data_IF_205796745766
#
_entry.id   IF_205796745766
#
_cell.length_a   1.000
_cell.length_b   1.000
_cell.length_c   1.000
_cell.angle_alpha   90.00
_cell.angle_beta   90.00
_cell.angle_gamma   90.00
#
_symmetry.space_group_name_H-M   'P 1'
#
loop_
_entity.id
_entity.type
_entity.pdbx_description
1 polymer ?
#
# COMPACT_ATOMS: atom_id res chain seq x y z
N UNK A 1 -16.35 10.17 21.20
CA UNK A 1 -17.56 9.89 20.57
C UNK A 1 -18.26 8.10 19.85
N UNK A 2 -19.02 7.68 20.03
CA UNK A 2 -18.70 6.00 19.99
C UNK A 2 -17.90 5.49 18.48
N UNK A 3 -16.88 4.35 19.21
CA UNK A 3 -16.09 3.86 17.86
C UNK A 3 -16.69 3.21 16.78
N UNK A 4 -16.92 3.50 15.63
CA UNK A 4 -17.59 2.65 14.52
C UNK A 4 -16.48 1.38 14.18
N UNK A 5 -17.14 0.09 14.57
CA UNK A 5 -17.05 -0.90 14.09
C UNK A 5 -16.89 -1.15 13.12
N UNK A 6 -16.23 -1.39 12.48
CA UNK A 6 -15.66 -1.54 10.77
C UNK A 6 -16.24 -2.91 9.84
N UNK A 7 -16.23 -3.64 10.98
CA UNK A 7 -16.23 -5.15 10.86
C UNK A 7 -17.70 -5.71 11.99
N UNK A 8 -18.71 -4.62 11.90
CA UNK A 8 -20.08 -4.86 11.78
C UNK A 8 -20.45 -5.74 10.71
N UNK A 9 -20.82 -6.85 10.85
CA UNK A 9 -21.66 -7.88 10.07
C UNK A 9 -20.47 -9.25 9.71
N UNK A 10 -19.38 -8.78 10.00
CA UNK A 10 -18.61 -10.04 9.73
C UNK A 10 -19.02 -11.28 10.93
N UNK A 11 -19.04 -12.30 10.00
CA UNK A 11 -19.73 -13.45 10.88
C UNK A 11 -18.34 -14.49 11.40
N UNK A 12 -18.55 -15.43 12.37
CA UNK A 12 -17.40 -16.18 12.78
C UNK A 12 -17.96 -17.75 12.81
N UNK A 13 -17.73 -18.31 12.27
CA UNK A 13 -17.95 -19.87 12.53
C UNK A 13 -16.99 -20.86 13.25
N UNK A 14 -16.71 -21.71 14.00
CA UNK A 14 -15.98 -22.84 14.45
C UNK A 14 -16.40 -23.95 13.82
N UNK A 15 -16.43 -25.21 13.69
CA UNK A 15 -16.78 -26.18 12.94
C UNK A 15 -15.91 -27.26 14.52
N UNK A 16 -16.32 -28.48 14.19
CA UNK A 16 -15.99 -29.44 15.27
C UNK A 16 -14.51 -29.92 14.95
N UNK A 17 -13.89 -29.45 14.13
CA UNK A 17 -12.64 -29.73 13.90
C UNK A 17 -11.21 -28.48 13.96
N UNK A 18 -12.28 -27.19 14.95
CA UNK A 18 -11.31 -26.60 15.19
C UNK A 18 -10.99 -25.34 14.16
N UNK A 19 -11.24 -25.41 12.76
CA UNK A 19 -11.39 -24.40 11.70
C UNK A 19 -12.58 -23.57 12.35
N UNK A 20 -11.82 -21.99 12.21
CA UNK A 20 -12.80 -21.10 12.12
C UNK A 20 -12.73 -20.19 11.04
N UNK A 21 -14.28 -20.38 10.55
CA UNK A 21 -14.38 -19.15 9.00
C UNK A 21 -14.83 -18.06 9.98
N UNK A 22 -13.94 -17.27 8.57
CA UNK A 22 -14.53 -15.36 8.94
C UNK A 22 -15.45 -14.75 7.88
N UNK A 23 -16.32 -14.81 7.66
CA UNK A 23 -16.95 -14.10 6.53
C UNK A 23 -17.78 -13.02 6.27
N UNK A 24 -17.65 -12.39 5.55
CA UNK A 24 -18.34 -10.83 4.91
C UNK A 24 -19.52 -10.86 3.87
N UNK A 25 -20.57 -10.79 3.53
CA UNK A 25 -21.25 -10.21 2.65
C UNK A 25 -20.74 -9.15 1.60
N UNK A 26 -20.48 -10.06 0.47
CA UNK A 26 -19.82 -8.73 -1.41
C UNK A 26 -20.91 -8.16 -1.74
N UNK A 27 -20.79 -7.79 -2.62
CA UNK A 27 -21.36 -7.42 -3.77
C UNK A 27 -22.26 -8.26 -4.31
N UNK A 28 -23.68 -8.62 -4.49
CA UNK A 28 -24.60 -9.44 -5.48
C UNK A 28 -24.62 -10.76 -4.19
N UNK A 29 -24.63 -10.63 -3.03
CA UNK A 29 -24.76 -11.56 -1.78
C UNK A 29 -23.98 -12.49 -1.85
N UNK A 30 -22.73 -12.67 -2.34
CA UNK A 30 -21.80 -13.38 -2.72
C UNK A 30 -21.02 -13.73 -1.11
N UNK A 31 -21.24 -14.43 -0.68
CA UNK A 31 -20.23 -14.52 0.59
C UNK A 31 -18.40 -15.17 0.62
N UNK A 32 -17.94 -13.81 0.83
CA UNK A 32 -16.32 -14.33 0.47
C UNK A 32 -16.41 -14.78 2.42
N UNK A 33 -15.28 -15.51 2.01
CA UNK A 33 -14.64 -16.50 3.69
C UNK A 33 -12.90 -16.09 3.99
N UNK A 34 -12.70 -16.43 5.00
CA UNK A 34 -11.41 -17.03 5.31
C UNK A 34 -11.64 -17.37 5.94
N UNK A 35 -11.02 -18.88 6.02
CA UNK A 35 -10.69 -20.08 7.05
C UNK A 35 -9.40 -19.78 8.02
N UNK A 36 -9.34 -19.85 9.26
CA UNK A 36 -7.67 -19.39 10.11
C UNK A 36 -8.06 -20.79 10.91
N UNK A 37 -7.07 -21.64 11.38
CA UNK A 37 -6.86 -22.32 12.42
C UNK A 37 -5.20 -22.70 12.80
N UNK A 38 -5.60 -23.13 14.23
CA UNK A 38 -4.52 -23.51 14.75
C UNK A 38 -3.56 -24.79 14.25
N UNK A 39 -2.44 -24.81 14.15
CA UNK A 39 -1.69 -26.12 13.73
C UNK A 39 -0.70 -26.44 14.77
N UNK A 40 -0.32 -26.32 16.08
CA UNK A 40 0.19 -26.17 17.13
C UNK A 40 2.30 -26.44 16.83
N UNK A 41 2.27 -26.41 17.73
CA UNK A 41 4.27 -26.32 17.53
C UNK A 41 4.74 -25.17 17.75
N UNK A 42 5.81 -24.62 17.68
CA UNK A 42 6.80 -23.66 18.25
C UNK A 42 6.58 -22.82 16.83
N UNK A 43 6.63 -21.37 17.17
CA UNK A 43 6.56 -20.16 16.17
C UNK A 43 5.04 -19.80 15.50
N UNK A 44 4.92 -19.97 14.21
CA UNK A 44 3.89 -19.98 13.73
C UNK A 44 3.01 -20.85 14.01
N UNK A 45 2.15 -20.69 15.18
CA UNK A 45 0.97 -21.90 15.26
C UNK A 45 -0.62 -21.91 14.06
N UNK A 46 -0.65 -20.41 13.73
CA UNK A 46 -1.75 -20.18 13.28
C UNK A 46 -1.80 -20.44 11.75
N UNK A 47 -2.31 -20.64 10.99
CA UNK A 47 -2.79 -20.64 9.37
C UNK A 47 -3.76 -19.92 9.11
N UNK A 48 -4.21 -19.32 7.89
CA UNK A 48 -5.27 -18.82 6.90
C UNK A 48 -5.32 -18.92 5.69
N UNK A 49 -6.84 -18.79 5.92
CA UNK A 49 -6.17 -19.36 4.03
C UNK A 49 -7.82 -18.55 3.34
N UNK A 50 -7.83 -17.76 2.17
CA UNK A 50 -8.79 -17.48 1.88
C UNK A 50 -9.67 -18.21 1.06
N UNK A 51 -10.68 -18.33 0.88
CA UNK A 51 -11.54 -19.00 -0.30
C UNK A 51 -12.54 -18.14 -1.04
N UNK A 52 -12.38 -18.31 -1.90
CA UNK A 52 -12.93 -17.55 -3.34
C UNK A 52 -12.27 -18.07 -4.92
N UNK A 53 -12.84 -17.56 -5.56
CA UNK A 53 -12.73 -17.77 -7.11
C UNK A 53 -11.21 -17.19 -7.50
N UNK A 54 -10.66 -15.89 -6.57
CA UNK A 54 -8.90 -15.27 -6.92
C UNK A 54 -8.45 -16.17 -5.68
N UNK A 55 -8.51 -16.53 -4.97
CA UNK A 55 -7.50 -16.53 -3.30
C UNK A 55 -6.67 -17.29 -3.67
N UNK A 56 -5.56 -17.08 -3.71
CA UNK A 56 -4.06 -18.13 -3.72
C UNK A 56 -4.81 -19.19 -2.57
N UNK A 57 -3.68 -20.30 -3.28
CA UNK A 57 -4.41 -22.14 -2.72
C UNK A 57 -3.22 -22.12 -1.53
N UNK A 58 -2.65 -20.81 -1.23
CA UNK A 58 -1.42 -21.44 -0.12
C UNK A 58 -1.75 -20.49 1.06
N UNK A 59 -1.88 -21.29 2.16
CA UNK A 59 -1.89 -21.00 3.41
C UNK A 59 -1.11 -20.04 3.57
N UNK A 60 -2.10 -19.21 4.47
CA UNK A 60 -0.61 -17.97 5.36
C UNK A 60 -0.35 -18.30 6.60
N UNK A 61 0.75 -18.06 7.66
CA UNK A 61 1.09 -17.45 8.55
C UNK A 61 1.04 -16.93 10.02
N UNK A 62 0.65 -17.03 11.07
CA UNK A 62 1.03 -16.31 11.98
C UNK A 62 1.27 -16.77 13.69
N UNK A 63 1.93 -15.91 13.78
CA UNK A 63 2.35 -16.82 15.62
C UNK A 63 1.47 -16.56 16.24
N UNK A 64 0.22 -15.84 16.08
CA UNK A 64 -1.13 -15.53 17.04
C UNK A 64 -2.85 -15.42 16.46
N UNK A 65 -3.66 -16.03 16.83
CA UNK A 65 -4.84 -15.65 16.52
C UNK A 65 -4.83 -14.41 15.95
N UNK A 66 -5.03 -13.79 17.28
CA UNK A 66 -5.18 -12.28 16.81
C UNK A 66 -4.61 -11.65 15.72
N UNK A 67 -3.70 -11.72 15.04
CA UNK A 67 -2.88 -10.84 14.56
C UNK A 67 -2.98 -11.79 12.87
N UNK A 68 -3.50 -12.80 12.86
CA UNK A 68 -3.97 -13.91 11.68
C UNK A 68 -5.33 -13.28 11.72
N UNK A 69 -6.46 -13.10 12.90
CA UNK A 69 -7.56 -12.34 12.26
C UNK A 69 -7.37 -10.71 11.93
N UNK A 70 -6.42 -9.89 12.72
CA UNK A 70 -5.96 -8.87 11.94
C UNK A 70 -5.89 -8.88 10.43
N UNK A 71 -4.83 -9.96 9.78
CA UNK A 71 -4.56 -9.79 9.03
C UNK A 71 -5.83 -10.40 7.42
N UNK A 72 -6.55 -10.87 8.30
CA UNK A 72 -7.70 -11.05 7.25
C UNK A 72 -8.82 -10.25 7.19
N UNK A 73 -8.93 -9.63 8.68
CA UNK A 73 -9.76 -8.41 8.40
C UNK A 73 -9.29 -7.48 7.16
N UNK A 74 -7.81 -7.26 7.67
CA UNK A 74 -7.11 -6.38 6.20
C UNK A 74 -7.32 -6.58 5.02
N UNK A 75 -7.48 -7.80 4.75
CA UNK A 75 -7.73 -8.24 3.51
C UNK A 75 -8.92 -7.75 2.92
N UNK A 76 -9.92 -8.10 3.47
CA UNK A 76 -11.31 -7.66 3.30
C UNK A 76 -11.67 -6.21 3.23
N UNK A 77 -10.83 -4.98 4.00
CA UNK A 77 -10.91 -4.22 3.48
C UNK A 77 -10.14 -3.74 2.22
N UNK A 78 -8.73 -4.43 1.97
CA UNK A 78 -7.92 -4.29 0.76
C UNK A 78 -9.17 -4.38 -0.53
N UNK A 79 -9.75 -5.40 -0.79
CA UNK A 79 -10.14 -5.84 -1.58
C UNK A 79 -11.81 -5.46 -1.92
N UNK A 80 -11.81 -4.36 -0.86
CA UNK A 80 -13.66 -3.50 -0.86
C UNK A 80 -14.85 -4.19 -0.03
N UNK A 81 -14.47 -5.03 0.88
CA UNK A 81 -15.78 -6.04 0.95
C UNK A 81 -16.07 -5.38 2.35
N UNK A 82 -15.33 -4.24 2.56
CA UNK A 82 -15.63 -3.87 4.45
C UNK A 82 -15.44 -2.51 3.98
N UNK A 83 -16.42 -1.11 4.08
CA UNK A 83 -16.63 -0.21 4.30
C UNK A 83 -15.97 0.60 5.46
N UNK A 84 -15.25 1.47 4.85
CA UNK A 84 -14.29 2.10 6.27
C UNK A 84 -14.29 3.50 6.49
N UNK A 85 -14.84 4.09 7.47
CA UNK A 85 -15.28 5.72 7.45
C UNK A 85 -14.31 6.03 7.34
N UNK A 86 -15.29 7.83 6.48
CA UNK A 86 -14.32 8.57 6.02
C UNK A 86 -13.33 9.19 7.02
N UNK A 87 -13.93 9.28 8.12
CA UNK A 87 -13.28 10.42 9.04
C UNK A 87 -12.40 9.66 10.41
N UNK A 88 -12.15 8.29 10.06
CA UNK A 88 -11.59 6.76 10.94
C UNK A 88 -11.36 7.35 12.32
N UNK A 89 -13.23 7.36 12.40
CA UNK A 89 -14.22 7.32 13.38
C UNK A 89 -14.12 5.68 14.19
N UNK A 90 -13.50 4.67 13.46
CA UNK A 90 -13.22 3.44 14.00
C UNK A 90 -11.99 3.45 14.74
N UNK A 91 -11.30 4.23 14.94
CA UNK A 91 -9.94 4.66 16.01
C UNK A 91 -10.62 4.90 17.40
N UNK A 92 -10.02 4.84 18.48
CA UNK A 92 -10.25 5.51 19.53
C UNK A 92 -9.60 7.20 19.72
N UNK A 93 -10.01 7.65 20.55
CA UNK A 93 -10.42 9.12 20.78
C UNK A 93 -8.83 9.76 20.83
N UNK A 94 -7.66 8.97 21.25
CA UNK A 94 -6.15 9.37 21.45
C UNK A 94 -5.69 9.03 19.77
N UNK A 95 -6.05 8.15 19.05
CA UNK A 95 -5.57 8.10 17.98
C UNK A 95 -6.42 8.14 16.54
N UNK A 96 -7.58 9.15 16.87
CA UNK A 96 -8.41 9.85 16.02
C UNK A 96 -7.62 11.37 16.05
N UNK A 97 -6.98 11.41 17.10
CA UNK A 97 -5.76 13.07 17.36
C UNK A 97 -4.47 12.77 16.30
N UNK A 98 -4.14 11.59 16.58
CA UNK A 98 -3.11 10.91 15.94
C UNK A 98 -3.56 10.81 14.67
N UNK A 99 -4.64 10.36 14.36
CA UNK A 99 -4.94 10.43 12.57
C UNK A 99 -5.03 11.88 11.81
N UNK A 100 -6.04 12.98 12.93
CA UNK A 100 -6.04 14.45 12.27
C UNK A 100 -4.87 14.96 11.79
N UNK A 101 -3.66 14.91 12.92
CA UNK A 101 -2.66 15.33 12.87
C UNK A 101 -1.54 15.26 11.78
N UNK A 102 -1.93 13.37 11.16
CA UNK A 102 -1.13 13.09 10.14
C UNK A 102 -2.00 13.40 8.69
N UNK A 103 -3.27 13.64 9.02
CA UNK A 103 -4.28 14.46 7.86
C UNK A 103 -3.76 15.66 7.48
N UNK A 104 -3.40 16.70 8.34
CA UNK A 104 -3.14 17.63 8.26
C UNK A 104 -1.77 17.69 8.09
N UNK A 105 -0.66 17.53 8.25
CA UNK A 105 0.63 16.89 7.67
C UNK A 105 0.40 16.48 6.27
N UNK A 106 -0.23 15.63 5.98
CA UNK A 106 -0.33 14.57 4.52
C UNK A 106 -0.78 15.86 3.75
N UNK A 107 -2.05 16.90 3.98
CA UNK A 107 -2.61 17.29 2.89
C UNK A 107 -1.21 19.07 2.49
N UNK A 108 -0.38 19.29 3.70
CA UNK A 108 0.25 20.34 3.69
C UNK A 108 1.86 19.64 2.51
N UNK A 109 2.09 18.74 2.30
CA UNK A 109 2.72 18.52 1.13
C UNK A 109 2.33 18.23 -0.27
N UNK A 110 2.96 19.13 -1.06
CA UNK A 110 2.35 19.27 -1.96
C UNK A 110 3.61 19.15 -3.32
N UNK A 111 3.44 19.27 -4.29
CA UNK A 111 4.49 18.65 -5.54
C UNK A 111 4.16 17.87 -6.15
N UNK A 112 4.95 16.93 -6.27
CA UNK A 112 5.33 15.66 -6.78
C UNK A 112 4.79 14.40 -6.18
N UNK A 113 4.10 13.28 -6.66
CA UNK A 113 3.46 12.41 -6.12
C UNK A 113 4.20 11.71 -4.71
N UNK A 114 3.31 11.00 -3.98
CA UNK A 114 4.09 10.92 -2.84
C UNK A 114 3.79 9.34 -2.48
N UNK A 115 4.47 8.69 -1.64
CA UNK A 115 4.87 7.41 -1.38
C UNK A 115 3.18 7.14 -0.71
N UNK A 116 2.75 6.00 -1.24
CA UNK A 116 1.19 5.65 -0.68
C UNK A 116 -0.27 6.37 -1.87
N UNK A 117 0.52 7.78 -2.69
CA UNK A 117 -0.47 8.02 -3.80
C UNK A 117 -0.84 6.97 -4.36
N UNK A 118 -1.53 7.19 -5.45
CA UNK A 118 -1.89 6.24 -6.60
C UNK A 118 -1.87 6.32 -8.08
N UNK A 119 -1.79 5.20 -8.85
CA UNK A 119 -1.06 5.73 -9.95
C UNK A 119 -2.00 4.86 -10.54
N UNK A 120 -3.05 5.52 -11.76
CA UNK A 120 -3.99 4.76 -12.52
C UNK A 120 -3.27 3.79 -14.04
N UNK A 121 -3.41 2.77 -13.74
CA UNK A 121 -3.01 1.87 -14.92
C UNK A 121 -3.86 1.51 -15.94
N UNK A 122 -3.22 1.45 -17.32
CA UNK A 122 -4.15 1.63 -18.32
C UNK A 122 -5.32 0.45 -18.36
N UNK A 123 -5.27 -0.40 -17.76
CA UNK A 123 -6.78 -1.22 -17.38
C UNK A 123 -7.52 -0.79 -16.02
N UNK A 124 -7.31 0.60 -16.14
CA UNK A 124 -8.06 1.25 -14.98
C UNK A 124 -7.40 0.74 -13.45
N UNK A 125 -6.91 -0.35 -13.42
CA UNK A 125 -6.62 -0.84 -12.16
C UNK A 125 -5.47 0.19 -11.32
N UNK A 126 -5.75 0.80 -10.12
CA UNK A 126 -5.15 1.50 -9.09
C UNK A 126 -3.69 0.53 -8.73
N UNK A 127 -2.27 1.06 -8.55
CA UNK A 127 -1.02 0.51 -8.36
C UNK A 127 -0.61 1.78 -7.14
N UNK A 128 -0.20 1.18 -5.92
CA UNK A 128 0.05 2.49 -4.90
C UNK A 128 1.65 2.81 -5.16
N UNK A 129 2.07 4.00 -5.46
CA UNK A 129 3.19 4.16 -5.06
C UNK A 129 4.36 4.26 -3.86
N UNK A 130 5.20 3.41 -4.02
CA UNK A 130 5.77 3.03 -2.89
C UNK A 130 7.26 3.05 -2.62
N UNK A 131 7.65 3.52 -3.23
CA UNK A 131 9.36 4.43 -3.12
C UNK A 131 9.41 5.52 -3.93
N UNK A 132 10.06 6.50 -3.70
CA UNK A 132 10.86 7.70 -3.57
C UNK A 132 12.06 7.40 -4.19
N UNK A 133 12.55 7.72 -5.67
CA UNK A 133 13.88 7.38 -6.26
C UNK A 133 14.91 8.34 -6.34
N UNK A 134 14.24 9.43 -5.81
CA UNK A 134 14.67 11.34 -6.51
C UNK A 134 14.12 10.96 -7.50
N UNK A 135 14.53 10.40 -8.18
CA UNK A 135 14.71 11.23 -10.14
C UNK A 135 13.00 9.82 -10.31
N UNK A 136 11.86 9.69 -9.67
CA UNK A 136 10.96 8.86 -9.67
C UNK A 136 10.53 8.24 -8.81
N UNK A 137 9.15 7.54 -9.01
CA UNK A 137 8.56 6.47 -7.87
C UNK A 137 8.67 4.80 -9.05
N UNK A 138 8.52 4.25 -7.38
CA UNK A 138 8.09 2.66 -7.65
C UNK A 138 6.26 2.51 -7.85
N UNK A 139 5.96 1.37 -8.08
CA UNK A 139 4.65 0.90 -7.65
C UNK A 139 5.36 -0.28 -7.40
N UNK A 140 3.86 -0.62 -6.88
CA UNK A 140 3.75 -2.32 -5.98
C UNK A 140 3.00 -2.81 -6.74
N UNK A 141 2.50 -4.17 -6.35
CA UNK A 141 1.49 -4.92 -6.47
C UNK A 141 0.55 -5.38 -5.19
N UNK A 142 0.96 -4.82 -3.93
CA UNK A 142 0.89 -4.92 -2.49
C UNK A 142 1.90 -4.76 -1.60
N UNK A 143 1.37 -4.88 0.02
CA UNK A 143 2.16 -4.74 0.83
C UNK A 143 1.81 -3.95 1.56
N UNK A 144 2.76 -2.93 3.05
CA UNK A 144 2.49 -2.70 4.02
C UNK A 144 3.13 -0.99 3.95
N UNK A 145 1.91 -0.04 4.22
CA UNK A 145 2.16 1.03 4.30
C UNK A 145 2.51 1.90 5.74
N UNK A 146 3.12 2.05 6.47
CA UNK A 146 3.38 2.56 7.81
C UNK A 146 3.60 4.10 7.57
N UNK A 147 3.08 4.86 8.52
CA UNK A 147 2.88 6.16 8.41
C UNK A 147 3.17 6.82 10.03
N UNK A 148 4.04 7.68 9.82
CA UNK A 148 4.80 8.60 10.76
C UNK A 148 3.14 10.18 10.87
N UNK A 149 3.88 10.41 12.01
CA UNK A 149 2.92 11.84 12.27
C UNK A 149 3.45 13.10 11.75
N UNK A 150 4.00 12.88 11.38
CA UNK A 150 4.60 13.94 10.05
C UNK A 150 4.67 13.52 8.58
N UNK A 151 3.86 12.90 8.37
CA UNK A 151 3.58 12.19 6.98
C UNK A 151 4.34 11.67 6.43
N UNK A 152 5.35 11.12 7.13
CA UNK A 152 6.57 9.94 6.42
C UNK A 152 6.06 8.89 6.41
N UNK A 153 5.87 8.21 5.42
CA UNK A 153 5.68 6.79 4.96
C UNK A 153 6.63 5.69 4.97
N UNK A 154 6.83 4.92 5.47
CA UNK A 154 7.73 3.75 5.22
C UNK A 154 6.65 2.79 4.50
N UNK A 155 7.60 1.94 3.28
CA UNK A 155 6.53 0.76 2.59
C UNK A 155 7.49 -0.50 2.66
N UNK A 156 6.88 -1.83 3.03
CA UNK A 156 7.52 -3.05 2.82
C UNK A 156 7.15 -4.05 2.08
N UNK A 157 7.69 -4.65 1.02
CA UNK A 157 6.83 -5.52 0.10
C UNK A 157 7.64 -5.49 -1.20
N UNK A 158 7.31 -5.56 -2.40
CA UNK A 158 7.71 -6.07 -3.48
C UNK A 158 7.63 -4.28 -4.79
N UNK A 159 9.11 -4.54 -4.93
CA UNK A 159 8.99 -2.75 -5.56
C UNK A 159 9.03 -3.34 -7.27
N UNK A 160 8.27 -2.46 -8.04
CA UNK A 160 8.12 -2.68 -9.41
C UNK A 160 9.46 -1.51 -10.18
N UNK A 161 9.39 -1.49 -11.50
CA UNK A 161 10.72 -0.49 -11.90
C UNK A 161 9.79 0.82 -11.86
N UNK A 162 11.59 1.27 -11.51
CA UNK A 162 10.78 3.37 -11.16
C UNK A 162 10.51 3.78 -12.10
N UNK A 163 9.25 4.20 -12.16
CA UNK A 163 9.14 5.41 -13.05
C UNK A 163 9.43 6.79 -13.10
N UNK A 164 9.28 7.58 -14.25
CA UNK A 164 10.10 9.06 -14.32
C UNK A 164 9.13 9.96 -13.40
N UNK A 165 9.49 11.09 -13.16
CA UNK A 165 8.53 12.15 -12.64
C UNK A 165 7.74 13.02 -13.62
N UNK A 166 8.53 12.64 -15.02
CA UNK A 166 7.81 13.57 -15.97
C UNK A 166 6.89 12.93 -16.96
N UNK A 167 6.57 11.72 -16.17
CA UNK A 167 5.66 10.59 -16.78
C UNK A 167 4.40 10.71 -16.21
N UNK A 168 4.40 11.93 -14.77
CA UNK A 168 3.22 11.39 -14.31
C UNK A 168 2.35 12.88 -14.18
N UNK A 169 1.25 13.16 -14.66
CA UNK A 169 -0.17 13.88 -14.61
C UNK A 169 -0.94 13.40 -13.41
N UNK A 170 -1.26 15.27 -12.46
CA UNK A 170 -2.28 14.75 -11.73
C UNK A 170 -4.04 14.52 -12.54
N UNK A 171 -4.66 13.21 -12.16
CA UNK A 171 -5.87 13.50 -12.37
C UNK A 171 -6.79 13.86 -11.92
N UNK A 172 -6.42 14.98 -10.99
CA UNK A 172 -7.18 15.18 -10.21
C UNK A 172 -8.34 14.66 -9.34
N UNK A 173 -8.44 13.77 -8.76
CA UNK A 173 -9.14 13.04 -8.15
C UNK A 173 -8.26 12.04 -7.39
N UNK A 174 -9.35 11.46 -6.15
CA UNK A 174 -8.49 10.96 -4.44
C UNK A 174 -9.11 9.90 -4.36
N UNK A 175 -8.28 8.73 -4.40
CA UNK A 175 -9.07 8.01 -3.25
C UNK A 175 -8.77 7.85 -2.03
N UNK A 176 -9.21 6.53 -1.36
CA UNK A 176 -8.26 6.47 0.04
C UNK A 176 -7.13 5.72 -0.13
N UNK A 177 -5.94 5.66 0.73
CA UNK A 177 -5.12 4.46 1.03
C UNK A 177 -5.63 4.58 2.40
N UNK A 178 -4.47 2.86 2.80
CA UNK A 178 -5.21 2.58 3.68
C UNK A 178 -3.28 2.32 4.12
N UNK A 179 -3.05 3.02 5.38
CA UNK A 179 -1.79 2.89 5.74
C UNK A 179 -2.05 2.66 7.49
N UNK A 180 -1.10 2.13 8.49
CA UNK A 180 -0.98 1.82 9.71
C UNK A 180 0.33 2.77 10.27
N UNK A 181 -0.18 3.10 11.66
CA UNK A 181 0.83 3.43 12.82
C UNK A 181 0.68 2.51 14.00
N UNK A 182 1.35 3.33 14.83
CA UNK A 182 1.39 2.26 16.47
C UNK A 182 0.31 2.98 16.99
N UNK A 183 -0.54 2.50 17.40
CA UNK A 183 -1.75 3.16 18.51
C UNK A 183 -1.15 3.67 19.74
N UNK A 184 -1.52 5.11 20.08
CA UNK A 184 -0.97 5.94 21.08
C UNK A 184 0.63 6.27 21.09
N UNK A 185 1.14 6.14 19.51
CA UNK A 185 2.42 6.78 19.54
C UNK A 185 3.15 5.89 20.08
N UNK A 186 3.13 4.31 20.77
CA UNK A 186 4.14 4.00 21.20
C UNK A 186 3.79 2.38 20.36
N UNK A 187 5.84 1.95 19.85
CA UNK A 187 6.11 0.93 19.60
C UNK A 187 5.76 -0.05 19.83
N UNK A 188 5.66 -1.46 19.33
CA UNK A 188 5.00 -2.85 19.99
C UNK A 188 4.37 -3.85 18.75
N UNK A 189 4.70 -4.89 19.59
CA UNK A 189 4.01 -5.60 18.30
C UNK A 189 2.70 -5.88 18.95
N UNK A 190 1.77 -5.78 17.68
CA UNK A 190 0.40 -5.93 17.90
C UNK A 190 -0.27 -4.85 18.24
N UNK A 191 0.35 -3.01 18.12
CA UNK A 191 -0.12 -2.09 18.39
C UNK A 191 -0.28 -1.36 16.57
N UNK A 192 -0.13 -2.21 16.04
CA UNK A 192 -0.20 -1.63 14.39
C UNK A 192 -2.20 -0.92 14.82
N UNK A 193 -2.59 0.04 14.29
CA UNK A 193 -3.78 0.58 13.81
C UNK A 193 -4.08 1.07 12.65
N UNK A 194 -4.99 0.56 11.82
CA UNK A 194 -4.90 1.22 10.64
C UNK A 194 -5.47 2.22 10.57
N UNK A 195 -5.05 3.32 9.20
CA UNK A 195 -5.85 4.45 9.23
C UNK A 195 -6.04 5.02 7.78
N UNK A 196 -7.12 5.76 7.35
CA UNK A 196 -7.14 6.33 5.92
C UNK A 196 -7.08 7.20 5.97
N UNK A 197 -6.47 7.67 4.60
CA UNK A 197 -6.02 9.16 4.03
C UNK A 197 -6.81 9.31 2.30
N UNK A 198 -7.07 10.59 2.13
CA UNK A 198 -6.92 10.32 0.95
C UNK A 198 -6.43 10.60 0.12
N UNK A 199 -5.31 10.17 -1.00
CA UNK A 199 -4.43 9.87 -1.85
C UNK A 199 -4.92 9.81 -3.06
N UNK A 200 -4.20 10.71 -3.21
CA UNK A 200 -3.69 11.63 -4.78
C UNK A 200 -3.90 10.64 -5.62
N UNK A 201 -4.83 10.57 -7.03
CA UNK A 201 -4.46 9.61 -8.25
C UNK A 201 -3.76 10.43 -9.44
N UNK A 202 -2.84 9.26 -9.89
CA UNK A 202 -2.14 10.54 -11.22
C UNK A 202 -1.95 9.29 -12.12
N UNK A 203 -1.75 9.71 -13.69
CA UNK A 203 -2.06 8.77 -14.76
C UNK A 203 -0.76 9.40 -15.43
N UNK A 204 -0.12 7.94 -16.00
CA UNK A 204 1.11 8.40 -17.10
C UNK A 204 0.54 9.34 -18.39
N UNK A 205 1.84 10.07 -18.49
CA UNK A 205 1.53 10.25 -20.04
C UNK A 205 2.71 9.90 -21.01
N UNK A 206 2.26 9.93 -22.23
CA UNK A 206 3.52 9.57 -23.12
C UNK A 206 4.72 10.79 -23.12
N UNK A 207 5.70 10.45 -23.14
CA UNK A 207 6.85 11.33 -22.94
C UNK A 207 8.32 10.58 -23.73
N UNK A 208 9.12 11.61 -24.18
CA UNK A 208 10.12 11.46 -24.94
C UNK A 208 11.15 12.66 -24.61
N UNK A 209 12.43 12.55 -24.23
CA UNK A 209 13.05 13.41 -24.48
C UNK A 209 13.88 13.61 -25.75
N UNK A 210 15.13 13.79 -26.57
CA UNK A 210 16.10 14.08 -27.05
C UNK A 210 17.38 13.24 -26.02
N UNK A 211 18.45 13.18 -27.14
CA UNK A 211 19.60 12.18 -26.57
C UNK A 211 20.54 13.69 -25.34
N UNK A 212 20.20 15.05 -25.83
CA UNK A 212 21.01 16.18 -25.18
C UNK A 212 20.16 16.26 -23.80
N UNK A 213 18.99 16.18 -23.94
CA UNK A 213 18.18 16.35 -22.90
C UNK A 213 18.02 14.82 -21.66
N UNK A 214 18.40 13.92 -22.34
CA UNK A 214 18.81 12.82 -21.02
C UNK A 214 20.37 12.93 -20.78
N UNK A 215 21.65 13.56 -21.53
CA UNK A 215 22.31 13.62 -20.92
C UNK A 215 22.62 14.46 -19.99
N UNK A 216 21.42 15.91 -19.80
CA UNK A 216 21.69 16.88 -19.17
C UNK A 216 20.44 16.26 -17.74
N UNK A 217 19.46 15.36 -17.77
CA UNK A 217 19.47 15.00 -16.89
C UNK A 217 20.26 14.53 -15.52
N UNK A 218 19.96 15.01 -14.42
CA UNK A 218 19.94 14.49 -13.25
C UNK A 218 20.51 13.42 -12.93
N UNK A 219 19.36 11.92 -12.95
CA UNK A 219 20.05 10.66 -13.57
C UNK A 219 21.02 10.56 -13.99
N UNK A 220 21.31 11.00 -15.01
CA UNK A 220 22.23 10.50 -15.91
C UNK A 220 23.66 11.24 -15.59
N UNK A 221 23.46 12.57 -15.41
CA UNK A 221 24.87 13.05 -14.40
C UNK A 221 25.24 12.12 -13.44
N UNK A 222 24.40 12.02 -12.30
CA UNK A 222 25.26 11.30 -11.36
C UNK A 222 25.46 9.98 -11.24
N UNK A 223 25.15 9.36 -13.28
CA UNK A 223 25.32 8.03 -13.47
C UNK A 223 26.91 8.21 -14.61
N UNK A 224 26.83 9.16 -14.79
CA UNK A 224 28.55 9.65 -15.72
C UNK A 224 29.25 9.53 -14.29
N UNK A 225 28.82 10.75 -13.52
CA UNK A 225 29.96 10.92 -12.35
C UNK A 225 30.20 9.77 -11.77
N UNK A 226 29.81 8.55 -11.80
CA UNK A 226 29.95 7.70 -11.06
C UNK A 226 31.20 6.69 -11.98
N UNK A 227 29.87 6.41 -13.01
CA UNK A 227 30.69 5.23 -13.87
C UNK A 227 31.62 5.97 -15.04
N UNK A 228 31.68 7.09 -15.70
CA UNK A 228 32.03 7.44 -16.54
C UNK A 228 31.44 7.46 -17.81
N UNK A 229 31.56 8.64 -18.70
CA UNK A 229 31.15 9.06 -20.01
C UNK A 229 31.10 7.55 -21.08
N UNK A 230 31.97 6.87 -21.11
CA UNK A 230 31.97 6.14 -21.98
C UNK A 230 31.42 4.54 -21.62
N UNK A 231 30.95 4.71 -20.40
CA UNK A 231 30.76 3.33 -19.75
C UNK A 231 29.28 2.67 -19.70
N UNK A 232 28.94 1.36 -20.17
CA UNK A 232 27.87 0.96 -20.71
C UNK A 232 26.65 1.10 -19.87
N UNK A 233 27.00 1.76 -18.67
CA UNK A 233 25.58 1.52 -17.93
C UNK A 233 25.22 3.19 -17.84
N UNK A 234 26.12 3.94 -17.91
CA UNK A 234 26.14 5.30 -18.57
C UNK A 234 25.31 5.80 -19.86
N UNK A 235 25.20 4.98 -21.24
CA UNK A 235 24.81 5.16 -21.83
C UNK A 235 23.38 4.19 -21.98
N UNK A 236 23.64 3.20 -21.31
CA UNK A 236 21.78 2.55 -21.42
C UNK A 236 21.18 3.60 -20.36
N UNK A 237 21.29 4.15 -19.59
CA UNK A 237 20.48 5.24 -18.60
C UNK A 237 20.49 6.03 -19.90
N UNK A 238 21.11 6.79 -20.36
CA UNK A 238 20.92 7.98 -20.98
C UNK A 238 19.69 7.34 -22.14
N UNK A 239 20.11 6.00 -22.60
CA UNK A 239 18.76 5.13 -23.53
C UNK A 239 17.69 5.10 -22.67
N UNK A 240 18.17 4.87 -21.37
CA UNK A 240 16.57 4.71 -21.26
C UNK A 240 15.81 6.14 -20.95
N UNK A 241 16.32 7.19 -19.92
CA UNK A 241 15.95 8.33 -20.22
C UNK A 241 14.35 9.26 -21.24
N UNK A 242 15.74 8.82 -22.79
CA UNK A 242 14.90 9.11 -23.98
C UNK A 242 14.06 8.49 -24.17
N UNK A 243 13.65 7.51 -23.29
CA UNK A 243 12.57 6.08 -23.53
C UNK A 243 11.44 6.90 -22.36
N UNK A 244 11.50 7.29 -21.38
CA UNK A 244 10.62 7.84 -20.14
C UNK A 244 10.99 6.90 -19.11
N UNK A 245 12.58 6.03 -19.07
CA UNK A 245 12.37 5.21 -17.71
C UNK A 245 13.58 5.63 -17.41
N UNK A 246 13.47 5.12 -16.18
CA UNK A 246 14.83 5.45 -15.35
C UNK A 246 15.80 4.10 -14.97
N UNK A 247 15.60 2.69 -15.62
CA UNK A 247 16.70 1.96 -16.45
C UNK A 247 16.96 1.32 -14.82
#
# INVERSE_FOLDING_TARGET
MANVDIFEGLETNTNSEGVTTMSVYGPLSIIWSCEYWNVGGEGDQWRYRLSGADGPRFAYSHPSEHGCQIAIKRHFITVGLVNVPEDNSHLDDENQLIAAEILANWNARTGKPRVGDFLRMADGSLKRFCNDTGDGQQTTKGGSFSISRFAGVSYSGGLDSPIMWERFKSANEMAKGRFWFFSHDRAGAGRGVDVFLPCRIYELVDFSMTEEEAIAHPAAVSSREFWGAEHTSYLKKVAALMRGDLG
#
